data_IF_337125799528
#
_entry.id   IF_337125799528
#
_cell.length_a   1.000
_cell.length_b   1.000
_cell.length_c   1.000
_cell.angle_alpha   90.00
_cell.angle_beta   90.00
_cell.angle_gamma   90.00
#
_symmetry.space_group_name_H-M   'P 1'
#
loop_
_entity.id
_entity.type
_entity.pdbx_description
1 polymer ?
#
# COMPACT_ATOMS: atom_id res chain seq x y z
N UNK A 1 26.08 -0.91 -11.11
CA UNK A 1 24.43 -0.27 -11.61
C UNK A 1 23.78 0.26 -9.94
N UNK A 2 22.70 1.01 -10.11
CA UNK A 2 21.44 0.94 -8.89
C UNK A 2 20.56 0.12 -8.50
N UNK A 3 20.28 -1.08 -9.59
CA UNK A 3 19.90 -2.24 -9.30
C UNK A 3 21.04 -3.49 -8.63
N UNK A 4 22.14 -3.54 -8.93
CA UNK A 4 23.18 -4.02 -8.22
C UNK A 4 23.20 -3.97 -6.40
N UNK A 5 23.44 -2.69 -6.24
CA UNK A 5 23.48 -1.71 -5.17
C UNK A 5 22.11 -1.80 -4.26
N UNK A 6 21.07 -1.92 -5.02
CA UNK A 6 19.63 -2.60 -4.26
C UNK A 6 19.97 -3.84 -3.91
N UNK A 7 19.58 -4.80 -4.56
CA UNK A 7 20.01 -6.02 -4.69
C UNK A 7 21.26 -6.87 -3.69
N UNK A 8 21.80 -6.14 -3.59
CA UNK A 8 23.09 -6.34 -2.26
C UNK A 8 22.55 -5.56 -0.87
N UNK A 9 22.25 -4.82 -0.86
CA UNK A 9 21.39 -4.30 0.23
C UNK A 9 20.11 -5.15 0.78
N UNK A 10 19.55 -5.83 0.08
CA UNK A 10 18.35 -6.26 0.10
C UNK A 10 18.65 -7.93 0.72
N UNK A 11 19.73 -8.60 0.03
CA UNK A 11 20.54 -10.01 0.30
C UNK A 11 20.76 -9.55 1.79
N UNK A 12 21.58 -8.75 2.24
CA UNK A 12 22.29 -8.13 3.56
C UNK A 12 20.67 -8.61 4.08
N UNK A 13 19.76 -7.65 3.84
CA UNK A 13 18.64 -8.09 4.96
C UNK A 13 17.99 -9.32 4.97
N UNK A 14 18.41 -9.94 4.13
CA UNK A 14 17.52 -11.31 3.92
C UNK A 14 18.22 -12.39 4.86
N UNK A 15 19.76 -11.87 4.72
CA UNK A 15 20.81 -12.77 5.73
C UNK A 15 20.93 -12.54 6.83
N UNK A 16 19.76 -11.30 7.51
CA UNK A 16 19.57 -11.00 9.27
C UNK A 16 18.89 -11.53 9.29
N UNK A 17 17.68 -11.58 8.85
CA UNK A 17 16.53 -12.02 9.01
C UNK A 17 16.86 -13.82 8.82
N UNK A 18 17.60 -14.53 8.03
CA UNK A 18 18.05 -15.70 8.03
C UNK A 18 18.83 -16.56 9.61
N UNK A 19 19.64 -15.39 9.85
CA UNK A 19 20.58 -15.46 11.04
C UNK A 19 19.85 -15.16 12.53
N UNK A 20 18.04 -14.27 11.98
CA UNK A 20 17.84 -14.12 13.65
C UNK A 20 16.93 -15.28 13.54
N UNK A 21 16.37 -16.21 12.21
CA UNK A 21 15.65 -16.97 13.25
C UNK A 21 16.38 -18.49 13.83
N UNK A 22 17.49 -18.65 12.85
CA UNK A 22 18.54 -19.46 13.47
C UNK A 22 18.72 -19.45 15.17
N UNK A 23 19.29 -18.24 15.40
CA UNK A 23 19.71 -17.52 17.20
C UNK A 23 18.13 -17.56 17.61
N UNK A 24 16.85 -18.10 17.12
CA UNK A 24 15.95 -18.06 17.68
C UNK A 24 15.05 -19.86 17.90
N UNK A 25 16.22 -20.37 17.08
CA UNK A 25 16.02 -22.24 16.98
C UNK A 25 15.00 -22.10 16.69
N UNK A 26 14.29 -21.00 15.27
CA UNK A 26 13.05 -21.11 14.58
C UNK A 26 13.65 -22.78 13.51
N UNK A 27 12.75 -23.84 13.55
CA UNK A 27 13.24 -24.27 12.53
C UNK A 27 12.81 -24.30 11.03
N UNK A 28 13.57 -23.47 10.36
CA UNK A 28 12.83 -23.38 8.63
C UNK A 28 13.09 -24.68 7.56
N UNK A 29 11.88 -24.49 7.12
CA UNK A 29 11.90 -25.56 5.75
C UNK A 29 11.75 -24.65 4.27
N UNK A 30 12.71 -24.89 4.19
CA UNK A 30 12.87 -24.45 2.22
C UNK A 30 11.39 -25.44 1.39
N UNK A 31 10.66 -24.83 1.14
CA UNK A 31 9.95 -25.79 0.13
C UNK A 31 8.65 -25.06 -0.19
N UNK A 32 7.48 -25.66 -0.90
CA UNK A 32 5.94 -25.08 -1.16
C UNK A 32 5.14 -25.88 0.25
N UNK A 33 4.63 -25.54 1.35
CA UNK A 33 3.68 -25.98 1.81
C UNK A 33 2.09 -26.22 1.60
N UNK A 34 1.36 -27.28 1.73
CA UNK A 34 0.28 -27.40 1.54
C UNK A 34 -0.34 -28.27 2.69
N UNK A 35 -2.28 -28.13 2.62
CA UNK A 35 -2.51 -28.82 3.65
C UNK A 35 -2.94 -30.12 3.43
N UNK A 36 -2.42 -31.31 4.05
CA UNK A 36 -3.01 -32.70 3.79
C UNK A 36 -3.96 -33.23 4.48
N UNK A 37 -4.26 -32.13 5.60
CA UNK A 37 -5.30 -32.51 6.47
C UNK A 37 -5.44 -31.25 7.52
N UNK A 38 -6.52 -31.48 8.26
CA UNK A 38 -6.60 -30.17 9.39
C UNK A 38 -5.28 -29.68 10.33
N UNK A 39 -4.66 -30.91 10.57
CA UNK A 39 -3.68 -30.59 11.65
C UNK A 39 -2.00 -30.82 10.67
N UNK A 40 -1.80 -31.55 9.29
CA UNK A 40 -0.75 -31.66 8.85
C UNK A 40 -0.55 -31.29 7.32
N UNK A 41 0.58 -30.43 6.84
CA UNK A 41 1.10 -30.28 5.56
C UNK A 41 2.48 -30.93 5.63
N UNK A 42 2.26 -30.77 4.05
CA UNK A 42 3.35 -31.37 3.28
C UNK A 42 4.50 -30.23 2.73
N UNK A 43 5.44 -30.29 2.99
CA UNK A 43 6.77 -29.48 2.51
C UNK A 43 7.47 -30.17 1.45
N UNK A 44 6.95 -30.14 -0.10
CA UNK A 44 8.14 -30.90 -0.77
C UNK A 44 8.12 -32.51 -0.43
N UNK A 45 7.06 -32.81 0.48
CA UNK A 45 6.90 -34.48 0.35
C UNK A 45 7.65 -35.11 1.83
N UNK A 46 7.81 -33.84 2.49
CA UNK A 46 7.91 -34.58 4.28
C UNK A 46 6.51 -33.44 4.81
N UNK A 47 5.96 -34.50 5.67
CA UNK A 47 4.80 -33.91 6.58
C UNK A 47 5.21 -33.85 7.75
N UNK A 48 4.68 -32.63 8.24
CA UNK A 48 4.77 -31.73 9.37
C UNK A 48 3.21 -31.63 10.20
N UNK A 49 3.37 -31.54 11.73
CA UNK A 49 2.49 -31.80 12.08
C UNK A 49 2.53 -30.54 13.25
N UNK A 50 1.13 -29.96 13.62
CA UNK A 50 1.82 -28.91 14.59
C UNK A 50 0.08 -28.66 15.37
N UNK A 51 0.17 -28.52 16.51
CA UNK A 51 -1.03 -28.17 17.15
C UNK A 51 -1.59 -26.54 17.13
N UNK A 52 -0.93 -25.79 16.23
CA UNK A 52 -1.34 -24.54 15.77
C UNK A 52 -0.42 -23.88 14.53
N UNK A 53 -1.66 -23.43 13.73
CA UNK A 53 -0.86 -22.83 12.13
C UNK A 53 -1.44 -21.54 11.96
N UNK A 54 -0.36 -21.36 11.53
CA UNK A 54 -0.74 -19.50 10.69
C UNK A 54 -0.37 -19.52 9.47
N UNK A 55 -1.00 -19.06 8.42
CA UNK A 55 -1.10 -18.64 7.16
C UNK A 55 -0.65 -17.28 7.06
N UNK A 56 0.39 -16.83 6.67
CA UNK A 56 0.94 -15.41 6.31
C UNK A 56 1.67 -15.92 4.88
N UNK A 57 1.15 -15.96 3.76
CA UNK A 57 1.78 -16.49 2.53
C UNK A 57 1.66 -15.48 1.85
N UNK A 58 1.09 -14.22 2.19
CA UNK A 58 0.74 -13.16 1.52
C UNK A 58 -0.06 -12.78 0.32
N UNK A 59 0.48 -12.09 -0.76
CA UNK A 59 -0.23 -12.05 -1.65
C UNK A 59 0.82 -12.17 -3.62
N UNK A 60 0.05 -11.90 -4.42
CA UNK A 60 0.97 -11.54 -5.48
C UNK A 60 0.44 -10.70 -6.74
N UNK A 61 0.94 -10.12 -7.58
CA UNK A 61 0.15 -9.02 -8.62
C UNK A 61 -0.68 -9.58 -9.45
N UNK A 62 -1.91 -8.99 -9.53
CA UNK A 62 -2.64 -9.53 -10.49
C UNK A 62 -2.34 -8.76 -12.11
N UNK A 63 -2.49 -10.15 -12.92
CA UNK A 63 -2.03 -9.79 -14.46
C UNK A 63 -3.88 -9.90 -14.91
N UNK A 64 -4.00 -8.79 -15.81
CA UNK A 64 -5.33 -8.92 -16.55
C UNK A 64 -5.58 -9.92 -17.75
N UNK A 65 -6.64 -10.94 -17.40
CA UNK A 65 -6.92 -11.50 -18.56
C UNK A 65 -7.80 -11.16 -19.80
N UNK A 66 -6.34 -10.46 -20.32
CA UNK A 66 -6.47 -9.62 -21.84
C UNK A 66 -5.40 -10.99 -22.43
N UNK A 67 -5.39 -10.59 -24.11
CA UNK A 67 -4.78 -11.42 -25.03
C UNK A 67 -3.47 -10.18 -25.20
N UNK A 68 -2.32 -11.19 -24.67
CA UNK A 68 -1.09 -9.72 -24.81
C UNK A 68 -0.55 -9.92 -23.64
N UNK A 69 -1.27 -10.19 -22.56
CA UNK A 69 -0.74 -9.50 -21.03
C UNK A 69 0.28 -9.63 -20.76
N UNK A 70 0.69 -11.40 -21.08
CA UNK A 70 2.51 -11.54 -20.80
C UNK A 70 3.17 -10.85 -21.56
N UNK A 71 3.11 -9.89 -22.38
CA UNK A 71 3.94 -9.02 -22.58
C UNK A 71 3.85 -7.72 -22.08
N UNK A 72 3.09 -7.27 -20.91
CA UNK A 72 3.66 -6.73 -20.13
C UNK A 72 4.32 -7.03 -18.55
N UNK A 73 4.97 -6.64 -17.79
CA UNK A 73 4.98 -6.55 -16.59
C UNK A 73 4.75 -6.18 -15.33
N UNK A 74 4.68 -7.18 -13.98
CA UNK A 74 4.61 -6.49 -12.82
C UNK A 74 5.42 -6.01 -11.47
N UNK A 75 4.91 -4.97 -10.53
CA UNK A 75 5.79 -4.71 -9.90
C UNK A 75 7.35 -5.28 -9.88
N UNK A 76 7.02 -6.69 -9.37
CA UNK A 76 7.99 -7.94 -9.54
C UNK A 76 9.18 -7.96 -10.90
N UNK A 77 8.40 -7.80 -11.74
CA UNK A 77 9.25 -7.57 -12.85
C UNK A 77 10.28 -6.10 -13.22
N UNK A 78 9.28 -5.01 -12.30
CA UNK A 78 10.08 -3.60 -12.57
C UNK A 78 11.07 -3.95 -11.69
N UNK A 79 11.48 -4.82 -10.61
CA UNK A 79 12.42 -4.73 -9.84
C UNK A 79 13.59 -5.49 -10.17
N UNK A 80 13.01 -6.30 -11.47
CA UNK A 80 14.18 -7.12 -12.10
C UNK A 80 14.26 -6.58 -13.57
N UNK A 81 13.91 -5.59 -14.12
CA UNK A 81 14.51 -4.80 -14.92
C UNK A 81 16.20 -4.49 -14.75
N UNK A 82 16.92 -5.04 -15.82
CA UNK A 82 18.40 -4.37 -16.01
C UNK A 82 18.49 -2.84 -16.54
N UNK A 83 17.49 -2.56 -17.39
CA UNK A 83 17.73 -0.99 -18.30
C UNK A 83 16.25 -0.58 -17.99
N UNK A 84 16.08 0.86 -17.72
CA UNK A 84 15.23 1.45 -17.50
C UNK A 84 14.29 2.14 -18.92
N UNK A 85 12.92 1.20 -19.28
CA UNK A 85 12.45 1.27 -20.49
C UNK A 85 12.13 2.86 -21.41
N UNK A 86 12.39 3.33 -22.15
CA UNK A 86 12.82 4.76 -22.70
C UNK A 86 11.11 5.63 -22.69
N UNK A 87 9.87 4.49 -23.40
CA UNK A 87 8.33 4.90 -22.90
C UNK A 87 7.78 3.52 -21.87
N UNK A 88 6.90 4.26 -20.96
CA UNK A 88 6.41 3.10 -20.60
C UNK A 88 4.82 3.56 -20.10
N UNK A 89 4.30 2.59 -20.17
CA UNK A 89 2.83 2.38 -19.82
C UNK A 89 2.37 2.23 -18.35
N UNK A 90 1.77 2.99 -17.40
CA UNK A 90 1.81 2.23 -16.17
C UNK A 90 0.21 2.37 -16.06
N UNK A 91 -0.63 0.69 -15.82
CA UNK A 91 -1.85 0.77 -15.97
C UNK A 91 -2.36 0.06 -14.29
N UNK A 92 -2.96 1.28 -13.96
CA UNK A 92 -3.65 0.99 -12.74
C UNK A 92 -3.33 2.26 -11.82
N UNK A 93 -4.39 2.84 -10.42
CA UNK A 93 -4.66 3.87 -9.65
C UNK A 93 -4.32 3.79 -8.65
N UNK A 94 -3.68 2.42 -7.84
CA UNK A 94 -3.40 2.74 -6.97
C UNK A 94 -2.39 2.86 -6.12
N UNK A 95 -1.41 2.74 -5.04
CA UNK A 95 -0.12 3.04 -4.92
C UNK A 95 1.00 2.87 -5.43
N UNK A 96 1.18 2.00 -5.70
CA UNK A 96 1.89 1.12 -6.28
C UNK A 96 1.64 1.52 -7.99
N UNK A 97 1.02 1.87 -8.61
CA UNK A 97 0.99 2.72 -10.08
C UNK A 97 1.42 3.77 -9.75
N UNK A 98 1.40 4.64 -9.03
CA UNK A 98 1.50 6.04 -8.56
C UNK A 98 2.72 5.94 -8.28
N UNK A 99 3.34 5.17 -7.34
CA UNK A 99 4.79 5.31 -7.05
C UNK A 99 5.79 4.87 -8.54
N UNK A 100 5.23 3.77 -9.14
CA UNK A 100 6.15 3.82 -9.83
C UNK A 100 6.07 4.20 -10.94
N UNK A 101 4.88 5.11 -11.63
CA UNK A 101 5.11 5.74 -12.29
C UNK A 101 5.86 7.43 -12.23
N UNK A 102 5.79 7.68 -10.77
CA UNK A 102 6.75 8.60 -10.51
C UNK A 102 8.30 8.02 -10.65
N UNK A 103 8.54 7.14 -9.94
CA UNK A 103 10.32 6.40 -10.42
C UNK A 103 10.74 6.69 -11.40
N UNK A 104 9.42 5.79 -12.75
CA UNK A 104 9.95 5.83 -13.99
C UNK A 104 10.11 6.90 -14.77
N UNK A 105 9.39 8.28 -14.20
CA UNK A 105 9.46 9.70 -14.60
C UNK A 105 10.22 10.62 -14.22
N UNK A 106 10.64 10.08 -12.68
CA UNK A 106 12.27 11.00 -12.14
C UNK A 106 13.53 9.94 -12.73
N UNK A 107 13.05 8.76 -13.27
CA UNK A 107 14.24 8.16 -14.03
C UNK A 107 14.49 8.77 -15.35
N UNK A 108 13.43 8.86 -16.12
CA UNK A 108 13.54 9.62 -17.57
C UNK A 108 12.93 8.77 -18.35
N UNK A 109 12.14 8.35 -18.26
CA UNK A 109 11.17 7.67 -18.93
C UNK A 109 10.04 8.65 -19.24
N UNK A 110 9.46 8.42 -20.81
CA UNK A 110 8.68 9.06 -21.19
C UNK A 110 6.99 7.99 -20.10
N UNK A 111 6.28 8.52 -19.78
CA UNK A 111 5.45 7.68 -18.63
C UNK A 111 4.16 8.30 -18.98
N UNK A 112 3.24 7.32 -19.26
CA UNK A 112 1.97 7.16 -18.91
C UNK A 112 0.86 6.47 -18.08
N UNK A 113 0.37 7.28 -17.87
CA UNK A 113 -0.52 6.15 -16.47
C UNK A 113 -2.39 6.13 -16.96
N UNK A 114 -2.55 4.86 -17.36
CA UNK A 114 -3.51 4.35 -18.08
C UNK A 114 -4.53 3.72 -17.04
N UNK A 115 -5.81 4.90 -16.38
CA UNK A 115 -6.37 5.10 -15.65
C UNK A 115 -7.66 4.70 -16.07
N UNK A 116 -8.58 3.20 -15.02
CA UNK A 116 -9.79 2.60 -15.82
C UNK A 116 -11.53 4.15 -15.32
N UNK A 117 -10.77 5.03 -14.17
CA UNK A 117 -11.79 5.68 -14.11
C UNK A 117 -11.13 7.25 -14.11
N UNK A 118 -11.59 8.39 -13.29
CA UNK A 118 -11.37 9.80 -13.33
C UNK A 118 -9.92 9.98 -12.43
N UNK A 119 -9.66 9.48 -11.53
CA UNK A 119 -8.59 9.52 -10.73
C UNK A 119 -7.80 8.58 -10.01
N UNK A 120 -6.69 8.93 -9.73
CA UNK A 120 -5.83 8.40 -9.05
C UNK A 120 -5.95 7.70 -7.29
N UNK A 121 -5.39 7.09 -6.89
CA UNK A 121 -5.83 7.22 -5.17
C UNK A 121 -7.37 6.93 -4.79
N UNK A 122 -8.56 6.59 -5.49
CA UNK A 122 -9.48 6.18 -4.92
C UNK A 122 -9.69 6.43 -3.76
N UNK A 123 -9.39 5.30 -3.22
CA UNK A 123 -9.24 5.30 -1.70
C UNK A 123 -8.80 5.69 -0.60
N UNK A 124 -8.21 6.90 -0.87
CA UNK A 124 -7.59 8.24 -0.20
C UNK A 124 -8.26 9.43 -0.40
N UNK A 125 -7.80 10.16 0.53
CA UNK A 125 -8.88 11.32 1.00
C UNK A 125 -8.72 12.06 -0.92
N UNK A 126 -9.61 12.21 -0.98
CA UNK A 126 -9.82 13.40 -2.60
C UNK A 126 -8.47 14.14 -2.56
N UNK A 127 -8.44 15.09 -1.89
CA UNK A 127 -7.03 16.12 -1.38
C UNK A 127 -5.82 15.39 -2.24
N UNK A 128 -5.40 14.39 -1.49
CA UNK A 128 -4.23 13.80 -1.98
C UNK A 128 -4.10 13.19 -3.45
N UNK A 129 -5.54 12.51 -3.61
CA UNK A 129 -5.24 11.85 -5.24
C UNK A 129 -4.94 13.10 -6.53
N UNK A 130 -5.70 14.16 -6.05
CA UNK A 130 -6.09 15.29 -6.85
C UNK A 130 -4.63 15.87 -6.84
N UNK A 131 -3.67 16.16 -5.80
CA UNK A 131 -2.65 16.98 -5.63
C UNK A 131 -1.37 16.29 -6.50
N UNK A 132 -1.27 14.99 -6.08
CA UNK A 132 -0.63 14.12 -6.52
C UNK A 132 -0.66 14.06 -8.06
N UNK A 133 -2.05 13.58 -8.42
CA UNK A 133 -1.98 14.40 -10.22
C UNK A 133 -1.20 15.43 -10.51
N UNK A 134 -1.83 16.29 -9.65
CA UNK A 134 -1.47 17.65 -10.49
C UNK A 134 0.31 17.87 -10.36
N UNK A 135 0.78 17.28 -9.69
CA UNK A 135 2.47 17.66 -9.22
C UNK A 135 2.82 16.76 -10.66
N UNK A 136 2.34 15.32 -10.48
CA UNK A 136 2.68 14.30 -11.75
C UNK A 136 2.81 15.10 -13.11
N UNK A 137 1.78 15.28 -13.11
CA UNK A 137 1.47 16.25 -14.30
C UNK A 137 2.17 17.45 -14.78
N UNK A 138 2.33 18.03 -13.80
CA UNK A 138 3.41 19.34 -13.96
C UNK A 138 4.84 18.76 -14.02
N UNK A 139 5.24 17.78 -13.11
CA UNK A 139 6.61 17.07 -13.81
C UNK A 139 6.83 16.06 -15.51
N UNK A 140 5.78 16.18 -16.15
CA UNK A 140 5.53 15.26 -17.53
C UNK A 140 4.50 13.97 -17.68
N UNK A 141 4.46 13.40 -16.26
CA UNK A 141 3.37 12.21 -16.61
C UNK A 141 1.88 12.71 -17.05
N UNK A 142 2.25 11.80 -18.00
CA UNK A 142 0.50 12.01 -18.91
C UNK A 142 -0.58 10.92 -18.81
N UNK A 143 -1.57 11.13 -18.41
CA UNK A 143 -2.43 10.25 -17.49
C UNK A 143 -3.56 10.00 -19.00
N UNK A 144 -4.06 8.99 -18.95
CA UNK A 144 -5.05 8.59 -19.90
C UNK A 144 -6.09 7.75 -19.10
N UNK A 145 -7.12 9.12 -18.79
CA UNK A 145 -8.35 8.51 -17.94
C UNK A 145 -9.62 7.72 -19.16
N UNK A 146 -10.68 6.98 -17.85
CA UNK A 146 -11.52 6.15 -18.49
C UNK A 146 -10.97 5.35 -19.56
N UNK A 147 -9.65 4.73 -19.43
CA UNK A 147 -9.04 3.10 -20.47
C UNK A 147 -9.16 1.92 -19.60
N UNK A 148 -9.84 1.21 -20.57
CA UNK A 148 -10.50 0.08 -20.04
C UNK A 148 -9.69 -0.85 -20.81
N UNK A 149 -8.41 -1.46 -20.51
CA UNK A 149 -7.39 -1.96 -21.75
C UNK A 149 -7.86 -3.38 -21.70
N UNK A 150 -8.14 -3.42 -23.04
CA UNK A 150 -8.83 -5.30 -23.85
C UNK A 150 -7.81 -6.18 -24.65
N UNK A 151 -6.80 -5.58 -24.82
CA UNK A 151 -6.04 -6.32 -25.84
C UNK A 151 -4.19 -5.54 -25.33
N UNK A 152 -3.39 -6.22 -25.15
CA UNK A 152 -1.35 -5.31 -25.85
C UNK A 152 -0.78 -6.17 -27.07
N UNK A 153 -0.81 -5.11 -27.73
CA UNK A 153 -0.80 -5.96 -29.17
C UNK A 153 1.12 -6.00 -29.42
N UNK A 154 2.08 -6.44 -29.50
CA UNK A 154 3.71 -6.37 -30.19
C UNK A 154 3.85 -5.98 -31.36
N UNK A 155 3.95 -4.88 -31.94
CA UNK A 155 4.38 -3.95 -33.23
C UNK A 155 5.51 -3.81 -33.03
N UNK A 156 6.35 -3.38 -34.88
CA UNK A 156 7.32 -3.04 -35.00
C UNK A 156 7.79 -1.99 -34.13
N UNK A 157 7.34 -0.95 -33.73
CA UNK A 157 6.93 0.48 -32.96
C UNK A 157 7.34 0.00 -31.64
N UNK A 158 6.92 -1.13 -30.86
CA UNK A 158 6.88 -1.29 -29.44
C UNK A 158 5.25 -2.10 -29.48
N UNK A 159 5.33 -2.06 -27.80
CA UNK A 159 3.69 -2.61 -27.06
C UNK A 159 2.95 -1.57 -27.55
N UNK A 160 1.20 -2.03 -27.82
CA UNK A 160 -0.05 -0.75 -27.67
C UNK A 160 -0.78 -1.76 -26.71
N UNK A 161 -1.66 -0.35 -25.87
CA UNK A 161 -2.67 -0.87 -25.77
C UNK A 161 -3.68 -0.65 -26.52
N UNK A 162 -4.80 -1.73 -26.74
CA UNK A 162 -5.92 -1.04 -27.47
C UNK A 162 -7.31 -1.24 -25.83
N UNK A 163 -8.25 -0.69 -26.10
CA UNK A 163 -8.78 0.24 -25.08
C UNK A 163 -10.62 -0.15 -25.36
N UNK A 164 -11.35 -0.61 -24.25
CA UNK A 164 -12.60 -1.27 -24.92
C UNK A 164 -13.53 -0.17 -25.68
N UNK A 165 -13.31 1.30 -25.41
CA UNK A 165 -13.90 2.42 -26.60
C UNK A 165 -12.88 2.92 -27.68
N UNK A 166 -12.14 2.25 -28.55
CA UNK A 166 -11.69 1.94 -29.52
C UNK A 166 -9.80 2.27 -29.39
N UNK A 167 -10.16 3.30 -28.51
CA UNK A 167 -9.08 4.04 -28.28
C UNK A 167 -7.63 2.99 -28.31
N UNK A 168 -6.25 3.69 -28.90
CA UNK A 168 -5.01 2.73 -28.52
C UNK A 168 -4.20 3.66 -28.16
N UNK A 169 -3.14 3.23 -27.19
CA UNK A 169 -2.00 4.12 -26.70
C UNK A 169 -0.75 4.23 -27.89
N UNK A 170 -0.25 5.31 -27.39
CA UNK A 170 1.17 5.22 -28.13
C UNK A 170 1.90 4.01 -27.98
N UNK A 171 3.21 3.45 -29.09
CA UNK A 171 4.35 2.54 -29.06
C UNK A 171 4.70 2.83 -27.62
N UNK A 172 5.03 1.50 -27.00
CA UNK A 172 5.93 1.81 -25.49
C UNK A 172 6.63 0.56 -25.73
N UNK A 173 7.89 0.65 -24.44
CA UNK A 173 8.95 -0.16 -24.34
C UNK A 173 8.60 -1.19 -23.59
N UNK A 174 7.23 -0.98 -22.55
CA UNK A 174 7.45 -1.63 -21.28
C UNK A 174 5.80 -1.33 -20.95
N UNK A 175 4.99 -1.76 -20.49
CA UNK A 175 3.94 -1.57 -19.47
C UNK A 175 3.64 -3.01 -18.59
N UNK A 176 3.87 -1.77 -17.09
CA UNK A 176 3.02 -2.09 -15.41
C UNK A 176 1.85 -2.74 -15.42
N UNK A 177 1.58 -3.11 -15.25
CA UNK A 177 0.37 -3.89 -14.44
C UNK A 177 0.49 -3.66 -13.06
N UNK A 178 -0.13 -2.52 -12.83
CA UNK A 178 -0.42 -2.34 -11.21
C UNK A 178 -1.74 -2.21 -10.44
N UNK A 179 -2.10 -3.45 -11.11
CA UNK A 179 -4.26 -3.73 -11.43
C UNK A 179 -4.36 -3.93 -10.12
N UNK A 180 -3.84 -3.92 -9.00
CA UNK A 180 -3.98 -4.98 -7.88
C UNK A 180 -3.30 -6.25 -7.24
N UNK A 181 -3.95 -6.71 -6.41
CA UNK A 181 -2.99 -8.08 -5.90
C UNK A 181 -3.84 -9.37 -5.47
N UNK A 182 -3.38 -10.70 -5.94
CA UNK A 182 -4.18 -12.09 -4.82
C UNK A 182 -3.88 -12.20 -4.25
N UNK A 183 -4.88 -12.79 -3.53
CA UNK A 183 -4.03 -13.68 -2.14
C UNK A 183 -3.62 -14.71 -2.67
N UNK A 184 -2.36 -15.23 -2.26
CA UNK A 184 -1.35 -16.20 -2.19
C UNK A 184 -2.35 -17.69 -1.46
N UNK A 185 -3.21 -17.79 -1.99
CA UNK A 185 -4.41 -18.95 -1.40
C UNK A 185 -4.16 -20.21 -2.54
N UNK A 186 -3.96 -20.06 -3.35
CA UNK A 186 -3.83 -21.16 -4.50
C UNK A 186 -2.80 -21.83 -4.33
N UNK A 187 -3.08 -23.17 -4.82
CA UNK A 187 -2.14 -24.44 -4.13
C UNK A 187 -1.98 -24.60 -2.67
N UNK A 188 -1.96 -23.98 -1.68
CA UNK A 188 -2.13 -24.36 -0.11
C UNK A 188 -2.80 -25.34 0.28
N UNK A 189 -4.26 -25.75 -1.04
CA UNK A 189 -4.77 -26.92 -0.86
C UNK A 189 -6.00 -26.26 0.83
N UNK A 190 -6.15 -25.62 0.99
CA UNK A 190 -6.70 -24.86 2.26
C UNK A 190 -8.40 -25.28 2.14
N UNK A 191 -8.91 -25.74 1.37
CA UNK A 191 -10.13 -26.46 1.09
C UNK A 191 -10.04 -27.79 1.69
N UNK A 192 -9.16 -28.59 2.08
CA UNK A 192 -8.24 -29.77 2.49
C UNK A 192 -8.47 -29.73 4.35
N UNK A 193 -8.09 -28.13 4.41
CA UNK A 193 -8.29 -28.05 5.67
C UNK A 193 -9.13 -27.70 6.37
N UNK A 194 -10.32 -27.26 5.93
CA UNK A 194 -11.40 -26.94 5.79
C UNK A 194 -12.04 -25.67 5.86
N UNK A 195 -10.76 -24.96 5.23
CA UNK A 195 -10.76 -23.63 5.68
C UNK A 195 -11.60 -22.55 4.52
N UNK A 196 -12.22 -21.57 4.94
CA UNK A 196 -12.86 -20.80 3.72
C UNK A 196 -12.39 -19.98 3.41
N UNK A 197 -12.15 -19.75 1.44
CA UNK A 197 -12.11 -18.46 1.15
C UNK A 197 -13.77 -17.66 1.05
N UNK A 198 -13.09 -16.34 0.94
CA UNK A 198 -13.98 -15.16 0.21
C UNK A 198 -13.61 -15.40 -1.21
N UNK A 199 -15.10 -14.74 -1.99
CA UNK A 199 -15.41 -14.65 -3.59
C UNK A 199 -13.81 -13.95 -4.51
N UNK A 200 -12.93 -13.44 -4.10
CA UNK A 200 -11.45 -12.72 -4.06
C UNK A 200 -10.34 -13.71 -4.01
N UNK A 201 -10.80 -14.85 -2.98
CA UNK A 201 -9.51 -15.88 -2.65
C UNK A 201 -9.38 -15.54 -0.78
N UNK A 202 -9.45 -14.24 -0.58
CA UNK A 202 -8.49 -14.13 0.83
C UNK A 202 -9.38 -15.33 1.80
N UNK A 203 -8.44 -15.36 2.73
CA UNK A 203 -9.17 -16.35 4.13
C UNK A 203 -9.68 -15.22 4.87
N UNK A 204 -11.05 -15.15 5.22
CA UNK A 204 -11.79 -14.55 6.10
C UNK A 204 -11.13 -14.78 7.97
N UNK A 205 -11.03 -13.74 8.31
CA UNK A 205 -10.66 -14.17 9.95
C UNK A 205 -11.10 -13.02 10.63
N UNK A 206 -11.48 -13.48 12.24
CA UNK A 206 -12.13 -12.71 13.46
C UNK A 206 -10.52 -11.35 13.45
N UNK A 207 -11.00 -10.47 14.59
CA UNK A 207 -9.86 -10.09 14.69
C UNK A 207 -8.92 -10.32 15.45
N UNK A 208 -9.09 -11.73 16.26
CA UNK A 208 -8.05 -12.68 16.89
C UNK A 208 -7.22 -13.42 15.83
N UNK A 209 -7.54 -12.76 14.11
CA UNK A 209 -6.82 -13.80 13.24
C UNK A 209 -7.25 -15.02 13.06
N UNK A 210 -8.37 -15.60 13.23
CA UNK A 210 -9.15 -17.12 13.76
C UNK A 210 -9.44 -16.96 12.44
N UNK A 211 -9.33 -18.25 11.71
CA UNK A 211 -10.41 -19.10 10.93
C UNK A 211 -11.20 -19.75 11.38
N UNK A 212 -12.44 -19.79 10.01
CA UNK A 212 -13.26 -20.80 10.38
C UNK A 212 -13.09 -22.53 11.24
N UNK A 213 -11.87 -22.38 11.23
CA UNK A 213 -10.86 -23.77 11.62
C UNK A 213 -9.99 -23.09 13.40
N UNK A 214 -10.66 -23.82 14.44
CA UNK A 214 -10.67 -23.17 15.83
C UNK A 214 -8.70 -22.78 15.88
N UNK A 215 -7.60 -24.11 14.84
CA UNK A 215 -6.13 -24.25 15.58
C UNK A 215 -5.67 -23.38 14.34
N UNK A 216 -6.18 -23.00 12.83
CA UNK A 216 -5.74 -22.57 12.04
C UNK A 216 -5.75 -20.98 11.98
N UNK A 217 -5.00 -20.11 12.11
CA UNK A 217 -5.05 -18.92 12.03
C UNK A 217 -4.60 -18.04 10.76
N UNK A 218 -4.88 -16.81 9.96
CA UNK A 218 -4.15 -16.16 8.94
C UNK A 218 -4.16 -15.12 8.97
N UNK A 219 -3.11 -14.35 8.86
CA UNK A 219 -2.46 -12.87 8.76
C UNK A 219 -1.90 -12.08 7.66
N UNK A 220 -1.37 -10.60 7.87
CA UNK A 220 -1.46 -10.42 6.44
C UNK A 220 -2.19 -10.24 5.13
N UNK A 221 -1.53 -9.84 4.32
CA UNK A 221 -2.08 -9.50 2.68
C UNK A 221 -3.29 -10.93 2.69
N UNK A 222 -3.25 -11.93 3.25
CA UNK A 222 -3.76 -13.16 2.72
C UNK A 222 -5.40 -13.03 3.61
N UNK A 223 -5.39 -11.99 4.07
CA UNK A 223 -6.57 -11.98 5.35
C UNK A 223 -7.40 -10.83 4.52
N UNK A 224 -7.01 -9.93 3.52
CA UNK A 224 -7.64 -9.17 2.80
C UNK A 224 -7.83 -7.38 3.57
N UNK A 225 -7.72 -7.40 4.82
CA UNK A 225 -7.02 -6.64 5.56
C UNK A 225 -6.61 -5.44 5.09
N UNK A 226 -5.86 -4.47 5.92
CA UNK A 226 -4.67 -3.67 5.48
C UNK A 226 -3.28 -4.14 4.90
N UNK A 227 -3.23 -4.40 3.44
CA UNK A 227 -2.03 -5.16 2.85
C UNK A 227 -0.82 -4.03 3.24
N UNK A 228 0.04 -3.89 4.50
CA UNK A 228 0.79 -2.88 4.71
C UNK A 228 1.64 -4.11 5.89
N UNK A 229 3.20 -4.33 5.71
CA UNK A 229 4.07 -4.63 6.33
C UNK A 229 3.85 -4.74 7.69
N UNK A 230 3.95 -3.30 8.46
CA UNK A 230 3.63 -3.23 9.92
C UNK A 230 2.43 -3.61 10.48
N UNK A 231 1.56 -3.63 10.10
CA UNK A 231 0.04 -4.65 10.20
C UNK A 231 0.04 -6.16 10.04
N UNK A 232 1.21 -6.54 9.42
CA UNK A 232 1.35 -7.62 9.22
C UNK A 232 2.08 -8.46 10.44
N UNK A 233 3.35 -7.53 10.40
CA UNK A 233 3.99 -7.62 11.80
C UNK A 233 3.44 -7.63 13.25
N UNK A 234 2.39 -6.58 12.89
CA UNK A 234 1.63 -6.11 14.48
C UNK A 234 0.86 -7.54 14.66
N UNK A 235 -0.12 -7.43 13.78
CA UNK A 235 -1.42 -8.76 14.06
C UNK A 235 0.14 -10.08 14.18
N UNK A 236 0.97 -10.24 13.54
CA UNK A 236 1.56 -11.94 13.86
C UNK A 236 2.26 -11.76 15.48
N UNK A 237 2.70 -10.33 15.97
CA UNK A 237 3.03 -10.43 16.91
C UNK A 237 2.29 -10.29 18.67
N UNK A 238 1.02 -9.76 17.87
CA UNK A 238 -0.29 -10.22 19.01
C UNK A 238 -0.77 -11.71 18.82
N UNK A 239 -0.98 -12.31 17.74
CA UNK A 239 -1.09 -13.00 17.48
C UNK A 239 -0.36 -14.46 18.63
N UNK A 240 1.27 -14.02 18.33
CA UNK A 240 1.87 -15.08 19.29
C UNK A 240 1.36 -14.34 21.14
N UNK A 241 1.49 -13.35 21.09
CA UNK A 241 1.48 -12.86 22.24
C UNK A 241 -0.31 -13.58 23.19
N UNK A 242 -1.20 -13.93 22.61
CA UNK A 242 -2.46 -14.82 22.88
C UNK A 242 -1.73 -15.87 22.65
N UNK A 243 -1.49 -16.34 21.55
CA UNK A 243 -0.94 -18.17 21.76
C UNK A 243 -0.46 -18.86 22.69
N UNK A 244 0.42 -17.64 23.13
CA UNK A 244 1.92 -18.28 23.63
C UNK A 244 2.11 -17.12 25.06
N UNK A 245 1.98 -15.99 24.92
CA UNK A 245 1.83 -14.96 25.98
C UNK A 245 1.33 -14.60 27.31
N UNK A 246 0.03 -15.31 27.35
CA UNK A 246 -0.83 -15.46 27.84
C UNK A 246 -1.47 -14.26 28.11
N UNK A 247 -1.61 -13.33 27.23
CA UNK A 247 -2.26 -12.13 27.17
C UNK A 247 -3.66 -12.58 25.83
N UNK A 248 -4.79 -13.05 26.49
CA UNK A 248 -5.56 -13.43 25.84
C UNK A 248 -6.70 -12.67 24.93
N UNK A 249 -6.67 -11.47 25.11
CA UNK A 249 -7.70 -10.61 24.43
C UNK A 249 -6.94 -9.70 23.35
N UNK A 250 -5.33 -9.86 23.74
CA UNK A 250 -4.26 -9.39 22.35
C UNK A 250 -5.01 -8.98 20.83
N UNK A 251 -5.17 -8.23 20.60
CA UNK A 251 -5.42 -8.32 19.30
C UNK A 251 -5.03 -6.86 18.83
N UNK A 252 -5.02 -6.90 17.12
CA UNK A 252 -4.70 -5.69 16.03
C UNK A 252 -6.17 -4.72 16.06
N UNK A 253 -5.86 -4.01 16.61
CA UNK A 253 -6.89 -2.82 15.94
C UNK A 253 -7.19 -1.81 14.74
N UNK A 254 -7.32 -2.05 13.65
CA UNK A 254 -7.57 -1.76 12.30
C UNK A 254 -7.51 -0.57 12.49
N UNK A 255 -8.33 0.66 12.90
CA UNK A 255 -8.58 1.90 13.00
C UNK A 255 -7.22 2.54 13.26
N UNK A 256 -7.45 3.68 12.30
CA UNK A 256 -5.98 4.47 12.38
C UNK A 256 -5.12 4.39 11.98
N UNK A 257 -4.57 3.18 11.22
CA UNK A 257 -3.45 2.44 10.62
C UNK A 257 -2.52 3.34 9.58
N UNK A 258 -1.43 4.31 10.19
CA UNK A 258 -0.84 5.42 9.55
C UNK A 258 -0.29 4.64 8.00
N UNK A 259 -0.55 5.54 6.90
CA UNK A 259 0.47 5.21 6.01
C UNK A 259 0.92 6.02 5.08
N UNK A 260 2.11 5.76 4.59
CA UNK A 260 2.76 6.44 3.34
C UNK A 260 3.03 6.42 2.43
N UNK A 261 2.07 7.21 0.92
CA UNK A 261 2.69 6.63 -0.36
C UNK A 261 3.74 7.65 -0.86
N UNK A 262 4.65 7.19 -1.41
CA UNK A 262 5.91 7.02 -1.90
C UNK A 262 6.23 8.08 -3.09
N UNK A 263 4.66 8.53 -3.94
CA UNK A 263 4.43 9.74 -4.39
C UNK A 263 6.14 10.62 -4.16
N UNK A 264 6.00 11.68 -5.69
CA UNK A 264 6.95 13.00 -5.83
C UNK A 264 6.02 14.15 -5.74
N UNK A 265 5.74 14.40 -4.51
CA UNK A 265 6.23 14.50 -3.06
C UNK A 265 5.45 13.25 -2.33
N UNK A 266 5.94 13.27 -1.47
CA UNK A 266 5.18 12.26 -0.80
C UNK A 266 3.77 12.16 0.06
N UNK A 267 3.49 11.67 0.10
CA UNK A 267 1.74 11.32 0.84
C UNK A 267 2.01 10.90 2.45
N UNK A 268 1.25 11.64 3.71
CA UNK A 268 0.79 11.09 4.84
C UNK A 268 -0.69 10.76 5.27
N UNK A 269 -0.80 9.94 5.18
CA UNK A 269 -2.41 9.62 5.98
C UNK A 269 -2.82 9.09 7.00
N UNK A 270 -3.57 9.08 7.83
CA UNK A 270 -4.11 8.44 8.95
C UNK A 270 -5.46 8.75 9.08
N UNK A 271 -6.36 7.97 9.51
CA UNK A 271 -7.50 7.94 10.20
C UNK A 271 -8.76 8.13 8.53
N UNK A 272 -9.86 8.66 9.07
CA UNK A 272 -11.09 8.81 7.59
C UNK A 272 -10.82 9.65 7.12
N UNK A 273 -11.20 9.76 5.89
CA UNK A 273 -11.02 10.38 4.56
C UNK A 273 -12.32 11.47 5.02
N UNK A 274 -12.67 12.23 4.41
CA UNK A 274 -13.37 13.77 4.31
C UNK A 274 -15.21 13.21 4.26
N UNK A 275 -14.69 12.23 3.05
CA UNK A 275 -16.09 11.45 2.33
C UNK A 275 -16.72 10.55 3.49
N UNK A 276 -15.78 9.44 4.22
CA UNK A 276 -16.58 8.96 5.05
C UNK A 276 -16.28 9.49 6.29
N UNK A 277 -16.05 10.48 6.75
CA UNK A 277 -16.26 11.08 7.87
C UNK A 277 -18.14 11.57 7.59
N UNK A 278 -17.83 12.76 6.66
CA UNK A 278 -19.10 12.91 6.01
C UNK A 278 -20.64 11.78 6.25
N UNK A 279 -20.01 10.62 5.49
CA UNK A 279 -20.68 9.71 5.45
C UNK A 279 -21.02 9.24 6.76
N UNK A 280 -20.50 9.12 7.92
CA UNK A 280 -20.64 8.58 9.03
C UNK A 280 -21.32 9.76 9.98
N UNK A 281 -21.05 11.04 10.06
CA UNK A 281 -20.97 11.64 10.96
C UNK A 281 -21.96 13.40 10.78
N UNK A 282 -22.13 13.07 9.48
CA UNK A 282 -22.73 13.95 8.91
C UNK A 282 -21.89 15.87 8.88
N UNK A 283 -23.01 16.40 9.79
CA UNK A 283 -22.40 17.78 10.38
C UNK A 283 -22.11 18.33 11.53
N UNK A 284 -21.98 17.26 12.09
CA UNK A 284 -20.92 17.27 13.17
C UNK A 284 -19.20 16.80 12.79
N UNK A 285 -19.02 17.25 11.32
CA UNK A 285 -17.68 16.52 10.36
C UNK A 285 -17.23 18.73 10.27
N UNK A 286 -16.16 18.66 10.75
CA UNK A 286 -15.50 19.82 10.39
C UNK A 286 -14.27 19.69 10.15
N UNK A 287 -13.67 20.44 8.70
CA UNK A 287 -12.01 20.23 7.93
C UNK A 287 -11.43 21.36 8.53
N UNK A 288 -10.33 21.37 8.72
CA UNK A 288 -9.11 22.57 8.80
C UNK A 288 -7.65 21.95 7.93
N UNK A 289 -7.74 22.62 6.81
CA UNK A 289 -6.88 22.90 5.31
C UNK A 289 -5.82 24.08 5.58
N UNK A 290 -4.17 23.47 5.34
CA UNK A 290 -2.94 24.37 4.57
C UNK A 290 -3.11 23.93 3.62
N UNK A 291 -2.41 25.08 2.94
CA UNK A 291 -1.57 24.94 1.27
C UNK A 291 -0.18 26.28 1.25
N UNK A 292 0.53 25.61 1.44
CA UNK A 292 2.15 26.64 1.53
C UNK A 292 2.82 25.77 0.44
N UNK A 293 4.42 27.01 0.28
CA UNK A 293 5.27 26.40 -0.02
C UNK A 293 5.82 26.05 0.46
N UNK A 294 7.05 25.06 0.56
CA UNK A 294 7.61 24.72 1.80
C UNK A 294 8.94 25.75 1.71
N UNK A 295 9.61 26.03 2.94
CA UNK A 295 11.01 26.27 2.52
C UNK A 295 12.05 25.84 1.80
N UNK A 296 12.23 24.71 1.41
CA UNK A 296 12.96 24.32 0.35
C UNK A 296 12.62 24.57 -1.14
N UNK A 297 11.39 25.16 -1.26
CA UNK A 297 11.45 25.76 -2.58
C UNK A 297 11.62 27.13 -2.83
N UNK A 298 11.98 27.46 -1.64
CA UNK A 298 11.73 29.31 -1.16
C UNK A 298 12.41 30.27 -2.46
N UNK A 299 13.92 29.40 -2.78
CA UNK A 299 14.61 30.04 -4.05
C UNK A 299 14.35 29.58 -4.96
N UNK A 300 13.69 28.74 -5.00
CA UNK A 300 13.59 28.08 -6.83
C UNK A 300 12.42 28.75 -7.87
N UNK A 301 12.45 28.67 -9.34
CA UNK A 301 11.42 29.02 -9.81
C UNK A 301 10.16 28.30 -9.91
N UNK A 302 10.33 26.98 -9.78
CA UNK A 302 9.23 26.10 -9.75
C UNK A 302 9.24 25.88 -8.19
N UNK A 303 7.92 25.89 -8.16
CA UNK A 303 7.80 25.23 -6.41
C UNK A 303 6.20 24.24 -6.52
N UNK A 304 6.92 23.46 -5.59
CA UNK A 304 6.05 22.10 -4.92
C UNK A 304 5.10 22.89 -3.33
N UNK A 305 4.29 22.62 -4.08
CA UNK A 305 3.10 22.87 -3.17
C UNK A 305 3.24 21.97 -2.11
N UNK A 306 3.02 21.85 -0.36
CA UNK A 306 2.42 21.23 0.30
C UNK A 306 1.13 21.93 0.99
N UNK A 307 0.23 20.28 1.12
CA UNK A 307 -0.99 20.44 1.10
C UNK A 307 -1.56 19.60 2.29
N UNK A 308 -1.96 20.40 3.19
CA UNK A 308 -2.21 19.70 4.87
C UNK A 308 -3.83 19.62 4.86
N UNK A 309 -4.72 18.61 5.62
CA UNK A 309 -5.87 18.51 6.08
C UNK A 309 -6.01 17.97 7.38
N UNK A 310 -6.77 18.03 8.24
CA UNK A 310 -7.49 17.79 9.63
C UNK A 310 -8.92 17.67 9.41
N UNK A 311 -9.41 16.25 9.80
CA UNK A 311 -10.63 16.25 9.80
C UNK A 311 -11.77 15.97 11.04
N UNK A 312 -12.03 16.80 11.57
CA UNK A 312 -12.75 16.47 12.98
C UNK A 312 -13.79 16.38 13.05
N UNK A 313 -14.37 15.78 13.47
CA UNK A 313 -15.89 15.25 14.36
C UNK A 313 -16.28 15.88 15.63
N UNK A 314 -17.59 16.11 16.05
CA UNK A 314 -18.36 16.91 17.43
C UNK A 314 -17.83 17.48 17.74
N UNK A 315 -18.59 18.16 19.20
CA UNK A 315 -18.91 19.62 19.68
C UNK A 315 -17.08 19.73 20.09
N UNK A 316 -16.30 18.66 20.66
CA UNK A 316 -14.85 18.58 21.29
C UNK A 316 -14.23 18.54 19.77
N UNK A 317 -14.22 18.40 18.54
CA UNK A 317 -13.83 18.36 17.64
C UNK A 317 -12.75 17.47 17.45
N UNK A 318 -12.83 16.13 17.71
CA UNK A 318 -11.98 14.91 18.08
C UNK A 318 -11.26 14.75 16.88
N UNK A 319 -10.19 14.36 16.54
CA UNK A 319 -9.39 14.31 14.81
C UNK A 319 -9.57 13.17 14.72
N UNK A 320 -10.28 12.96 13.49
CA UNK A 320 -10.66 11.62 12.75
C UNK A 320 -9.68 11.46 11.68
N UNK A 321 -9.01 12.41 11.41
CA UNK A 321 -8.64 12.28 10.01
C UNK A 321 -7.43 13.35 10.03
N UNK A 322 -5.90 12.88 9.54
CA UNK A 322 -5.00 13.93 9.10
C UNK A 322 -4.41 13.21 8.06
N UNK A 323 -4.38 14.32 6.62
CA UNK A 323 -3.64 14.24 5.54
C UNK A 323 -2.85 14.87 5.38
N UNK A 324 -1.73 14.77 4.41
CA UNK A 324 -0.65 15.80 4.21
C UNK A 324 -0.07 15.20 2.83
N UNK A 325 0.40 16.17 1.72
CA UNK A 325 1.01 15.65 0.76
C UNK A 325 1.86 17.06 0.46
N UNK A 326 2.87 16.69 0.54
CA UNK A 326 4.44 17.46 0.72
C UNK A 326 5.64 16.73 1.11
N UNK A 327 6.85 17.40 0.70
CA UNK A 327 8.05 16.91 1.22
C UNK A 327 8.35 17.17 2.77
N UNK A 328 8.63 15.63 3.51
CA UNK A 328 8.80 15.14 4.28
C UNK A 328 7.92 14.66 5.06
N UNK A 329 6.55 14.82 4.26
CA UNK A 329 5.57 13.99 4.78
C UNK A 329 5.12 12.46 5.36
N UNK A 330 6.60 11.92 4.90
CA UNK A 330 6.94 10.30 4.86
C UNK A 330 7.63 10.16 6.33
N UNK A 331 7.92 11.14 7.31
CA UNK A 331 8.14 11.10 8.40
C UNK A 331 7.65 11.98 9.39
N UNK A 332 6.49 13.10 9.25
CA UNK A 332 5.61 13.41 9.70
C UNK A 332 4.83 12.96 10.72
N UNK A 333 4.13 12.18 9.76
CA UNK A 333 2.90 11.69 10.56
C UNK A 333 2.90 10.67 11.29
N UNK A 334 3.94 10.06 11.79
CA UNK A 334 3.59 8.90 12.42
C UNK A 334 3.68 9.62 14.21
N UNK A 335 4.51 10.65 14.51
CA UNK A 335 3.83 11.27 16.16
C UNK A 335 2.30 11.49 15.89
N UNK A 336 1.74 12.20 14.78
CA UNK A 336 0.32 12.53 14.83
C UNK A 336 -0.74 11.40 15.16
N UNK A 337 -0.18 10.21 14.15
CA UNK A 337 -0.82 8.85 14.27
C UNK A 337 -0.80 8.20 15.95
N UNK A 338 -0.13 8.83 16.84
CA UNK A 338 0.16 8.46 18.16
C UNK A 338 -1.10 9.62 18.98
N UNK A 339 -0.81 10.58 18.65
CA UNK A 339 -1.90 11.01 18.95
C UNK A 339 -3.23 10.95 19.20
N UNK A 340 -3.85 10.98 17.42
CA UNK A 340 -5.13 10.68 17.01
C UNK A 340 -5.35 9.16 17.92
N UNK A 341 -4.64 8.18 17.84
CA UNK A 341 -5.41 6.78 18.42
C UNK A 341 -5.01 6.80 19.72
N UNK A 342 -4.42 8.55 20.19
CA UNK A 342 -4.88 8.89 21.88
C UNK A 342 -6.00 9.48 22.23
N UNK A 343 -7.26 9.90 21.00
CA UNK A 343 -7.97 10.44 20.77
C UNK A 343 -7.78 12.32 20.99
N UNK A 344 -6.96 12.15 20.01
CA UNK A 344 -6.47 14.13 20.73
C UNK A 344 -7.87 15.10 19.51
N UNK A 345 -8.33 15.77 20.52
CA UNK A 345 -8.86 16.91 20.08
C UNK A 345 -8.06 17.97 19.21
N UNK A 346 -9.13 18.65 18.32
CA UNK A 346 -8.20 19.84 17.94
C UNK A 346 -6.89 21.11 18.83
N UNK A 347 -8.11 21.52 20.01
CA UNK A 347 -7.39 22.20 21.26
C UNK A 347 -5.77 21.32 21.40
N UNK A 348 -5.58 20.01 21.55
CA UNK A 348 -4.63 20.02 21.70
C UNK A 348 -3.35 19.87 20.88
N UNK A 349 -4.13 20.19 19.38
CA UNK A 349 -3.31 20.29 18.69
C UNK A 349 -2.98 21.96 18.29
N UNK A 350 -4.05 22.70 19.39
CA UNK A 350 -3.49 23.69 19.05
C UNK A 350 -2.55 24.57 20.20
N UNK A 351 -2.87 23.83 21.24
CA UNK A 351 -2.66 23.87 22.49
C UNK A 351 -0.77 23.73 22.47
N UNK A 352 -0.55 23.03 21.54
CA UNK A 352 1.30 22.28 21.49
C UNK A 352 1.82 23.75 20.19
N UNK A 353 2.86 24.14 21.09
CA UNK A 353 4.11 24.91 20.48
C UNK A 353 4.35 24.80 19.33
N UNK A 354 4.39 25.43 18.00
CA UNK A 354 5.04 24.86 17.08
C UNK A 354 6.31 24.85 17.26
N UNK A 355 7.10 23.84 15.76
CA UNK A 355 8.25 23.99 15.90
C UNK A 355 9.00 24.70 14.58
N UNK A 356 9.41 25.91 14.37
CA UNK A 356 9.93 26.81 13.70
C UNK A 356 11.44 27.16 13.15
N UNK A 357 11.88 27.00 11.49
CA UNK A 357 10.91 26.34 10.57
C UNK A 357 10.09 25.31 10.34
N UNK A 358 9.64 24.58 10.20
CA UNK A 358 9.21 23.21 9.72
C UNK A 358 7.57 23.27 8.86
N UNK A 359 7.74 22.46 7.83
CA UNK A 359 5.86 22.16 7.57
C UNK A 359 5.40 21.34 8.71
N UNK A 360 5.93 21.06 9.12
CA UNK A 360 4.70 20.21 10.34
C UNK A 360 3.67 21.13 11.16
N UNK A 361 4.53 22.87 11.48
CA UNK A 361 3.77 23.16 12.23
C UNK A 361 2.58 23.80 11.67
N UNK A 362 2.52 23.95 10.62
CA UNK A 362 1.09 24.33 10.10
C UNK A 362 0.09 23.29 10.06
N UNK A 363 0.12 21.66 10.81
CA UNK A 363 -0.59 21.19 11.52
C UNK A 363 -1.22 21.89 12.68
N UNK A 364 -0.32 22.50 13.67
CA UNK A 364 -0.48 22.67 14.98
C UNK A 364 -1.05 24.28 14.61
N UNK A 365 -0.98 24.81 13.61
CA UNK A 365 -1.75 26.65 13.62
C UNK A 365 -3.04 26.38 12.29
N UNK A 366 -3.51 25.38 12.25
CA UNK A 366 -4.69 25.73 11.74
C UNK A 366 -5.64 26.15 12.30
N UNK A 367 -6.26 27.82 11.47
CA UNK A 367 -7.49 27.83 12.43
C UNK A 367 -9.00 27.90 11.31
#
# INVERSE_FOLDING_TARGET
TLKKRRDAYIERLNGIYAANLDRREVTLLRGTARFVSPHEIDVDGSRYRASKIAIATGGYPSVPDIPGAELGFTSDGFFELEERPQRVAVVGSGYIAVELAGVFNGLGSDTTVHIRKDGILRDFDEMLGAEARAVMEADGVKFVTRFVPTELERTSDGMVLHAADGRRSAPVDGVLWAIGRTANTRGLAVDIAGIETDLAGFIPVDDFQATNVKHIFALGDVTGRAALTPVAIAAGRRLADRLFGGMSERHLEYECIPTVVFTHPPIGTVGLTEAEARSAHGEATQVFHSRFNPMQYALRTEKVATTMKLITVGEERRIVGCHMIGDGCDEMLQGFAVAIRMGACKQDFDDTVAIHPTSAEELVTMR
#
